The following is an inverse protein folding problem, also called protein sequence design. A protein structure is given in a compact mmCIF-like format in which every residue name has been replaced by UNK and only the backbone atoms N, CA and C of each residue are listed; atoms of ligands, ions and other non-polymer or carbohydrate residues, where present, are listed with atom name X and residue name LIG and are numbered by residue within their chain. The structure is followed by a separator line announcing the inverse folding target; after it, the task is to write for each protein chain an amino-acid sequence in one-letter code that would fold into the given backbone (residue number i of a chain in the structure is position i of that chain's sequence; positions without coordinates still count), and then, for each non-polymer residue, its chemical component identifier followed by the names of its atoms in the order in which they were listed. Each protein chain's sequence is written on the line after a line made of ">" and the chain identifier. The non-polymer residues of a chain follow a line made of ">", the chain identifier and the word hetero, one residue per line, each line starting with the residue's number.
data_IF_510635458251
#
_entry.id   IF_510635458251
#
_cell.length_a   1.000
_cell.length_b   1.000
_cell.length_c   1.000
_cell.angle_alpha   90.00
_cell.angle_beta   90.00
_cell.angle_gamma   90.00
#
_symmetry.space_group_name_H-M   'P 1'
#
loop_
_entity.id
_entity.type
_entity.pdbx_description
1 polymer ?
#
# COMPACT_ATOMS: atom_id res chain seq x y z
N UNK A 1 -17.55 -10.10 4.94
CA UNK A 1 -18.15 -10.79 5.37
C UNK A 1 -19.45 -10.70 5.31
N UNK A 2 -20.51 -11.82 5.19
CA UNK A 2 -21.99 -11.48 4.55
C UNK A 2 -22.51 -11.92 5.95
N UNK A 3 -22.01 -12.53 7.31
CA UNK A 3 -22.99 -12.37 8.09
C UNK A 3 -22.27 -11.67 9.24
N UNK A 4 -23.29 -10.60 9.63
CA UNK A 4 -23.05 -10.59 11.06
C UNK A 4 -22.15 -10.69 12.54
N UNK A 5 -22.69 -12.08 12.53
CA UNK A 5 -21.91 -12.77 13.87
C UNK A 5 -20.31 -13.04 13.26
N UNK A 6 -20.26 -13.44 11.95
CA UNK A 6 -18.53 -13.95 11.55
C UNK A 6 -17.65 -12.36 11.77
N UNK A 7 -18.29 -11.31 11.53
CA UNK A 7 -17.86 -9.81 11.39
C UNK A 7 -17.65 -9.28 13.11
N UNK A 8 -18.61 -10.08 14.28
CA UNK A 8 -18.20 -9.80 15.43
C UNK A 8 -17.23 -10.42 15.71
N UNK A 9 -17.47 -11.47 15.50
CA UNK A 9 -16.22 -12.47 15.90
C UNK A 9 -14.77 -12.55 15.95
N UNK A 10 -14.52 -12.11 14.66
CA UNK A 10 -13.36 -11.41 13.66
C UNK A 10 -13.06 -10.22 14.63
N UNK A 11 -13.83 -9.55 14.52
CA UNK A 11 -13.01 -8.07 15.49
C UNK A 11 -13.21 -8.25 16.70
N UNK A 12 -13.13 -9.31 17.78
CA UNK A 12 -13.18 -9.49 18.49
C UNK A 12 -11.86 -10.29 19.03
N UNK A 13 -11.38 -11.67 17.99
CA UNK A 13 -10.37 -11.82 18.07
C UNK A 13 -9.31 -11.09 17.38
N UNK A 14 -9.51 -10.10 16.39
CA UNK A 14 -8.19 -8.77 15.98
C UNK A 14 -8.25 -8.26 17.10
N UNK A 15 -9.38 -7.75 18.51
CA UNK A 15 -9.10 -6.54 19.02
C UNK A 15 -9.50 -4.84 18.10
N UNK A 16 -10.27 -4.29 18.89
CA UNK A 16 -10.86 -2.95 18.34
C UNK A 16 -9.62 -2.38 18.57
N UNK A 17 -8.97 -0.90 17.80
CA UNK A 17 -10.05 -0.57 16.43
C UNK A 17 -10.11 -1.46 15.31
N UNK A 18 -11.06 -1.32 14.58
CA UNK A 18 -11.37 -1.97 13.45
C UNK A 18 -11.63 -1.09 12.25
N UNK A 19 -11.29 -1.60 10.78
CA UNK A 19 -11.56 -0.56 9.66
C UNK A 19 -12.79 -1.58 8.86
N UNK A 20 -13.96 -0.70 9.33
CA UNK A 20 -15.11 -1.36 8.52
C UNK A 20 -15.08 -0.61 6.88
N UNK A 21 -15.71 -1.22 5.87
CA UNK A 21 -15.47 -0.74 4.36
C UNK A 21 -16.91 -1.26 4.11
N UNK A 22 -17.91 -1.14 2.87
CA UNK A 22 -18.55 -1.87 2.21
C UNK A 22 -17.81 -2.36 0.90
N UNK A 23 -18.13 -3.72 0.59
CA UNK A 23 -17.20 -4.05 -0.16
C UNK A 23 -16.93 -3.88 -1.74
N UNK A 24 -18.14 -2.68 -2.24
CA UNK A 24 -18.16 -2.29 -3.42
C UNK A 24 -18.17 -0.78 -3.39
N UNK A 25 -17.88 0.04 -2.50
CA UNK A 25 -17.50 1.16 -2.87
C UNK A 25 -15.95 1.82 -2.80
N UNK A 26 -15.58 2.60 -4.47
CA UNK A 26 -14.80 3.09 -4.52
C UNK A 26 -14.55 4.44 -3.78
N UNK A 27 -13.74 4.76 -3.77
CA UNK A 27 -12.62 5.35 -2.77
C UNK A 27 -13.59 5.61 -1.05
N UNK A 28 -12.77 5.67 -0.12
CA UNK A 28 -12.85 5.72 1.26
C UNK A 28 -14.04 6.47 1.78
N UNK A 29 -15.24 6.88 1.26
CA UNK A 29 -16.28 7.56 1.80
C UNK A 29 -17.18 7.04 1.89
N UNK A 30 -17.19 5.57 2.86
CA UNK A 30 -17.81 4.45 3.59
C UNK A 30 -17.02 3.81 4.39
N UNK A 31 -15.94 4.26 4.80
CA UNK A 31 -15.18 3.67 5.79
C UNK A 31 -15.20 4.50 6.72
N UNK A 32 -15.17 3.74 8.15
CA UNK A 32 -15.20 4.13 9.11
C UNK A 32 -14.06 2.96 9.73
N UNK A 33 -13.70 3.65 10.71
CA UNK A 33 -12.95 3.19 12.52
C UNK A 33 -14.17 2.79 12.98
N UNK A 34 -14.16 1.70 13.92
CA UNK A 34 -14.92 1.49 15.05
C UNK A 34 -14.22 0.99 16.22
N UNK A 35 -14.99 1.31 16.90
CA UNK A 35 -13.45 1.50 18.18
C UNK A 35 -14.42 0.26 19.50
N UNK A 36 -15.46 -0.05 19.07
CA UNK A 36 -16.15 -0.90 20.02
C UNK A 36 -17.33 -1.87 19.39
N UNK A 37 -17.37 -3.34 19.70
CA UNK A 37 -18.79 -3.54 19.26
C UNK A 37 -20.10 -3.07 18.96
N UNK A 38 -20.23 -2.24 20.30
CA UNK A 38 -21.64 -1.19 20.08
C UNK A 38 -21.55 -0.53 18.51
N UNK A 39 -20.55 0.33 18.14
CA UNK A 39 -20.22 0.94 16.86
C UNK A 39 -20.55 -0.10 16.09
N UNK A 40 -19.64 -1.57 16.33
CA UNK A 40 -19.72 -2.21 14.97
C UNK A 40 -21.04 -2.69 14.65
N UNK A 41 -21.75 -2.73 15.86
CA UNK A 41 -23.24 -3.40 15.51
C UNK A 41 -24.35 -1.76 15.07
N UNK A 42 -24.45 -1.12 15.23
CA UNK A 42 -24.59 0.18 14.96
C UNK A 42 -24.37 0.56 13.35
N UNK A 43 -23.42 0.15 12.91
CA UNK A 43 -22.30 0.43 11.64
C UNK A 43 -23.30 -0.87 10.70
N UNK A 44 -23.48 -2.32 10.97
CA UNK A 44 -23.62 -2.88 10.41
C UNK A 44 -25.14 -2.55 10.16
N UNK A 45 -25.65 -2.77 11.39
CA UNK A 45 -27.30 -2.23 11.02
C UNK A 45 -27.60 -1.52 9.94
N UNK A 46 -26.96 -0.53 10.24
CA UNK A 46 -27.43 0.74 9.01
C UNK A 46 -26.91 0.71 7.54
N UNK A 47 -25.74 -0.16 7.59
CA UNK A 47 -25.09 -0.71 6.62
C UNK A 47 -26.35 -2.14 5.13
N UNK A 48 -26.63 -2.55 6.46
CA UNK A 48 -27.56 -3.79 6.04
C UNK A 48 -28.94 -2.92 5.48
N UNK A 49 -29.40 -2.26 6.03
CA UNK A 49 -30.26 -1.60 5.85
C UNK A 49 -30.47 -0.84 4.26
N UNK A 50 -29.06 -0.27 3.79
CA UNK A 50 -28.63 -0.05 2.71
C UNK A 50 -28.76 -0.38 1.71
N UNK A 51 -27.73 -1.40 1.92
CA UNK A 51 -27.55 -2.88 0.85
C UNK A 51 -27.64 -4.71 1.90
N UNK A 52 -28.56 -5.11 1.64
CA UNK A 52 -28.86 -6.39 2.17
C UNK A 52 -27.93 -7.44 1.14
N UNK A 53 -27.45 -7.42 -0.06
CA UNK A 53 -26.68 -8.39 -0.51
C UNK A 53 -25.08 -7.81 -0.66
N UNK A 54 -24.96 -6.67 -0.40
CA UNK A 54 -23.58 -6.51 -0.13
C UNK A 54 -22.68 -6.94 1.38
N UNK A 55 -21.38 -7.59 1.51
CA UNK A 55 -20.71 -7.98 1.93
C UNK A 55 -19.76 -6.73 2.75
N UNK A 56 -19.69 -6.63 4.11
CA UNK A 56 -18.52 -5.65 5.03
C UNK A 56 -17.40 -6.41 4.78
N UNK A 57 -16.24 -5.49 4.61
CA UNK A 57 -14.52 -5.83 4.66
C UNK A 57 -14.23 -5.37 6.40
N UNK A 58 -13.72 -5.90 7.32
CA UNK A 58 -13.57 -5.73 8.39
C UNK A 58 -11.94 -5.93 8.20
N UNK A 59 -10.97 -4.99 8.78
CA UNK A 59 -9.21 -5.23 8.99
C UNK A 59 -9.29 -4.45 10.37
N UNK A 60 -8.10 -5.11 11.07
CA UNK A 60 -7.78 -4.66 11.83
C UNK A 60 -7.12 -3.44 11.88
N UNK A 61 -7.45 -2.40 12.26
CA UNK A 61 -7.29 -0.50 12.13
C UNK A 61 -5.22 -0.29 13.09
N UNK A 62 -4.22 -0.15 12.56
CA UNK A 62 -3.78 -0.03 13.33
C UNK A 62 -2.91 1.40 13.48
N UNK A 63 -2.60 1.31 14.85
CA UNK A 63 -2.22 3.40 15.41
C UNK A 63 -1.17 2.94 15.07
N UNK A 64 -0.99 4.44 15.39
CA UNK A 64 0.69 4.81 15.28
C UNK A 64 1.58 3.99 14.11
N UNK A 65 0.87 3.53 13.15
CA UNK A 65 2.17 3.41 12.03
C UNK A 65 1.93 4.20 10.77
N UNK A 66 3.34 4.24 10.59
CA UNK A 66 3.58 4.61 9.16
C UNK A 66 3.56 4.21 7.95
N UNK A 67 3.08 5.10 6.93
CA UNK A 67 2.54 4.84 5.62
C UNK A 67 3.71 5.03 4.60
N UNK A 68 4.12 3.85 3.82
CA UNK A 68 5.01 3.73 2.96
C UNK A 68 4.78 3.62 1.66
N UNK A 69 5.06 3.86 0.55
CA UNK A 69 4.92 3.42 -1.00
C UNK A 69 5.97 3.15 -1.44
N UNK A 70 5.66 2.03 -2.19
CA UNK A 70 7.36 1.80 -3.02
C UNK A 70 6.33 1.87 -4.65
N UNK A 71 7.51 2.98 -5.23
CA UNK A 71 7.17 2.70 -6.68
C UNK A 71 8.43 1.89 -7.38
N UNK A 72 7.76 1.42 -8.30
CA UNK A 72 8.66 -0.06 -9.12
C UNK A 72 8.46 -0.17 -10.51
N UNK A 73 9.00 -0.48 -11.28
CA UNK A 73 9.10 -1.35 -12.72
C UNK A 73 9.34 -2.48 -12.80
N UNK A 74 8.74 -3.17 -13.32
CA UNK A 74 8.93 -4.93 -13.58
C UNK A 74 8.91 -5.25 -14.88
N UNK A 75 9.43 -6.12 -15.75
CA UNK A 75 9.33 -7.03 -17.14
C UNK A 75 9.00 -8.48 -16.80
N UNK A 76 8.80 -8.88 -15.11
CA UNK A 76 8.32 -10.24 -14.61
C UNK A 76 9.98 -10.89 -14.37
N UNK A 77 10.68 -10.52 -14.51
CA UNK A 77 12.14 -11.40 -14.42
C UNK A 77 13.17 -10.21 -13.75
N UNK A 78 13.36 -8.90 -14.10
CA UNK A 78 13.88 -8.10 -13.14
C UNK A 78 12.61 -7.17 -12.85
N UNK A 79 13.27 -6.83 -11.31
CA UNK A 79 12.23 -5.46 -10.64
C UNK A 79 13.27 -4.30 -10.48
N UNK A 80 12.58 -3.07 -10.78
CA UNK A 80 13.70 -1.98 -10.37
C UNK A 80 12.83 -1.38 -9.39
N UNK A 81 13.25 -0.74 -8.21
CA UNK A 81 12.52 -0.11 -7.11
C UNK A 81 13.31 1.21 -7.29
N UNK A 82 12.23 2.07 -7.90
CA UNK A 82 12.06 3.61 -7.81
C UNK A 82 13.20 4.39 -7.18
N UNK A 83 12.04 4.17 -5.77
CA UNK A 83 12.19 4.86 -4.67
C UNK A 83 11.27 3.85 -3.49
N UNK A 84 11.46 4.03 -2.46
CA UNK A 84 11.04 3.91 -0.98
C UNK A 84 10.13 5.56 -0.81
N UNK A 85 9.13 5.79 -0.59
CA UNK A 85 8.64 6.90 -0.01
C UNK A 85 7.74 6.72 1.05
N UNK A 86 8.37 7.49 2.22
CA UNK A 86 7.57 7.29 3.44
C UNK A 86 6.60 8.89 3.85
N UNK A 87 5.72 8.33 4.34
CA UNK A 87 4.17 9.12 4.64
C UNK A 87 4.72 9.99 5.69
N UNK A 88 4.83 11.39 6.00
CA UNK A 88 4.93 12.16 6.98
C UNK A 88 4.37 12.15 7.73
N UNK A 89 3.03 12.11 6.86
CA UNK A 89 1.24 12.26 7.62
C UNK A 89 1.22 10.74 8.56
N UNK A 90 0.43 10.56 9.32
CA UNK A 90 -0.44 9.51 9.59
C UNK A 90 -0.50 8.78 9.22
N UNK A 91 -0.87 7.26 9.03
CA UNK A 91 -1.44 6.40 7.93
C UNK A 91 -2.72 6.70 8.09
N UNK A 92 -3.30 6.67 6.86
CA UNK A 92 -4.84 6.81 6.63
C UNK A 92 -5.39 8.02 5.71
N UNK A 93 -3.85 9.08 5.89
CA UNK A 93 -4.24 10.07 4.92
C UNK A 93 -3.90 9.89 3.61
N UNK A 94 -4.81 10.09 2.62
CA UNK A 94 -5.23 9.51 1.37
C UNK A 94 -3.59 10.25 0.65
N UNK A 95 -2.61 9.00 -0.24
CA UNK A 95 -1.36 9.40 -0.82
C UNK A 95 -1.14 10.38 -1.64
N UNK A 96 -2.35 10.73 -1.93
CA UNK A 96 -3.06 12.41 -2.73
C UNK A 96 -2.53 13.40 -2.73
N UNK A 97 -2.57 13.59 -0.78
CA UNK A 97 -2.65 14.47 0.07
C UNK A 97 -1.81 14.60 0.85
N UNK A 98 -0.79 13.34 0.81
CA UNK A 98 -0.17 13.28 2.43
C UNK A 98 1.17 13.91 1.57
N UNK A 99 2.02 14.81 2.66
CA UNK A 99 3.24 15.04 2.47
C UNK A 99 4.39 13.57 2.87
N UNK A 100 5.04 13.50 2.10
CA UNK A 100 6.51 12.35 1.70
C UNK A 100 7.67 13.05 1.77
N UNK A 101 8.24 12.03 2.25
CA UNK A 101 9.83 11.96 1.74
C UNK A 101 10.53 11.05 1.13
N UNK A 102 11.75 11.31 0.52
CA UNK A 102 12.60 10.56 0.09
C UNK A 102 13.88 10.50 0.20
N UNK A 103 14.96 10.05 0.61
CA UNK A 103 15.31 9.07 1.28
C UNK A 103 13.77 9.13 2.87
N UNK A 104 13.38 7.60 2.58
CA UNK A 104 12.78 7.50 4.03
C UNK A 104 13.94 7.68 5.15
N UNK A 105 13.29 8.68 6.25
CA UNK A 105 14.17 8.86 7.57
C UNK A 105 13.92 8.24 8.51
N UNK A 106 12.47 7.94 9.15
CA UNK A 106 12.15 6.69 10.51
C UNK A 106 12.13 5.23 10.22
N UNK A 107 12.66 5.02 8.78
CA UNK A 107 12.40 3.68 8.58
C UNK A 107 14.20 3.14 9.04
N UNK A 108 14.17 2.19 9.20
CA UNK A 108 15.64 1.17 10.19
C UNK A 108 15.70 0.90 8.63
N UNK A 109 17.43 0.49 8.57
CA UNK A 109 17.71 -0.08 7.25
C UNK A 109 17.34 -1.43 7.77
N UNK A 110 16.93 -2.29 8.13
CA UNK A 110 16.22 -3.31 8.57
C UNK A 110 14.99 -3.14 7.88
N UNK A 111 14.33 -2.22 7.98
CA UNK A 111 13.08 -2.26 7.28
C UNK A 111 12.77 -2.03 5.96
N UNK A 112 13.75 -1.19 5.24
CA UNK A 112 13.99 -0.81 4.20
C UNK A 112 14.40 -2.26 3.66
N UNK A 113 15.11 -2.89 3.85
CA UNK A 113 15.65 -4.42 3.56
C UNK A 113 14.33 -5.22 3.07
N UNK A 114 13.49 -5.42 4.20
CA UNK A 114 12.36 -6.28 4.18
C UNK A 114 11.35 -5.65 3.42
N UNK A 115 10.92 -4.13 3.16
CA UNK A 115 10.15 -3.97 2.09
C UNK A 115 10.77 -4.13 0.47
N UNK A 116 11.84 -3.81 0.50
CA UNK A 116 12.60 -4.11 -1.00
C UNK A 116 12.74 -5.69 -1.31
N UNK A 117 12.79 -6.80 0.01
CA UNK A 117 12.47 -8.08 -0.31
C UNK A 117 10.92 -8.42 -0.78
N UNK A 118 10.26 -7.94 0.28
CA UNK A 118 8.90 -8.33 -0.20
C UNK A 118 8.37 -7.71 -1.32
N UNK A 119 8.98 -6.38 -1.90
CA UNK A 119 8.18 -5.22 -2.99
C UNK A 119 9.20 -6.60 -4.37
N UNK A 120 10.25 -7.52 -4.42
CA UNK A 120 10.90 -7.98 -5.53
C UNK A 120 10.01 -9.12 -5.07
N UNK A 121 9.76 -9.98 -4.25
CA UNK A 121 8.89 -11.11 -4.47
C UNK A 121 7.75 -11.60 -4.49
N UNK A 122 6.83 -9.68 -4.89
CA UNK A 122 5.51 -9.99 -4.80
C UNK A 122 5.68 -9.31 -6.41
N UNK A 123 6.05 -8.86 -7.03
CA UNK A 123 6.23 -8.39 -8.35
C UNK A 123 6.59 -9.41 -9.61
N UNK A 124 7.23 -9.89 -9.01
CA UNK A 124 7.85 -11.42 -9.40
C UNK A 124 6.87 -12.50 -9.52
N UNK A 125 6.23 -12.93 -8.33
CA UNK A 125 5.22 -13.67 -8.25
C UNK A 125 3.79 -13.16 -8.94
N UNK A 126 3.31 -12.13 -9.01
CA UNK A 126 2.49 -11.53 -9.69
C UNK A 126 2.57 -11.14 -11.23
N UNK A 127 4.32 -11.66 -11.66
CA UNK A 127 4.76 -11.79 -13.21
C UNK A 127 4.23 -10.53 -13.55
N UNK A 128 4.54 -9.14 -12.99
CA UNK A 128 3.90 -7.67 -12.79
C UNK A 128 4.73 -7.28 -14.08
N UNK A 129 4.20 -6.90 -15.62
CA UNK A 129 4.95 -6.21 -16.54
C UNK A 129 4.82 -5.02 -16.36
N UNK A 130 5.54 -3.81 -16.66
CA UNK A 130 5.19 -2.46 -16.43
C UNK A 130 5.08 -1.86 -15.11
N UNK A 131 4.62 -0.66 -14.60
CA UNK A 131 5.08 0.09 -13.66
C UNK A 131 4.19 -0.42 -12.40
N UNK A 132 4.14 -0.29 -11.26
CA UNK A 132 3.72 -0.62 -10.10
C UNK A 132 3.89 0.27 -8.94
N UNK A 133 2.97 0.16 -7.99
CA UNK A 133 2.95 0.99 -6.71
C UNK A 133 2.57 0.03 -5.55
N UNK A 134 3.26 -0.37 -4.43
CA UNK A 134 2.77 -1.20 -3.32
C UNK A 134 3.05 -0.08 -2.01
N UNK A 135 2.04 0.04 -1.34
CA UNK A 135 1.74 0.62 -0.15
C UNK A 135 1.97 -0.48 1.02
N UNK A 136 2.71 0.44 1.83
CA UNK A 136 2.99 -0.22 3.04
C UNK A 136 2.82 -0.01 4.39
N UNK A 137 1.75 -0.80 5.39
CA UNK A 137 2.23 0.12 6.63
C UNK A 137 2.99 -0.59 7.95
N UNK A 138 3.84 -0.15 8.36
CA UNK A 138 5.02 -0.35 9.30
C UNK A 138 4.55 0.32 10.60
N UNK A 139 4.50 -0.91 11.27
CA UNK A 139 3.57 -0.91 12.35
C UNK A 139 4.62 -2.18 13.49
N UNK A 140 5.18 -1.60 14.52
CA UNK A 140 6.04 -2.39 15.61
C UNK A 140 7.38 -2.62 15.20
N UNK A 141 7.95 -2.24 14.43
CA UNK A 141 9.10 -2.82 13.30
C UNK A 141 8.65 -3.87 12.32
N UNK A 142 7.71 -3.93 11.91
CA UNK A 142 7.02 -5.22 11.03
C UNK A 142 6.55 -4.31 10.22
N UNK A 143 6.71 -4.89 8.33
CA UNK A 143 5.50 -4.33 7.76
C UNK A 143 4.47 -5.37 7.37
N UNK A 144 3.29 -4.15 6.87
CA UNK A 144 2.62 -5.46 6.30
C UNK A 144 1.48 -4.42 5.05
N UNK A 145 1.98 -5.57 4.08
CA UNK A 145 1.11 -4.69 2.39
C UNK A 145 -0.49 -4.39 2.68
N UNK A 146 -0.21 -3.07 2.04
CA UNK A 146 -2.23 -2.83 2.03
C UNK A 146 -2.60 -3.66 0.61
N UNK A 147 -1.94 -2.31 -0.44
CA UNK A 147 -2.23 -2.86 -1.48
C UNK A 147 -1.25 -2.94 -2.66
N UNK A 148 -1.41 -3.36 -3.53
CA UNK A 148 -0.80 -3.29 -4.96
C UNK A 148 -1.56 -2.89 -6.32
N UNK A 149 -1.16 -2.02 -6.64
CA UNK A 149 -1.68 -0.64 -7.72
C UNK A 149 -0.44 -1.71 -8.82
N UNK A 150 -1.17 -2.11 -9.72
CA UNK A 150 -0.34 -2.81 -11.52
C UNK A 150 -0.49 -1.35 -12.18
N UNK A 151 -0.05 -0.37 -11.73
CA UNK A 151 -0.36 1.22 -12.77
C UNK A 151 0.54 1.86 -12.10
N UNK A 152 1.43 3.37 -12.81
CA UNK A 152 2.21 4.23 -12.42
C UNK A 152 1.32 5.05 -11.27
N UNK A 153 1.48 5.41 -10.14
CA UNK A 153 2.02 6.02 -9.30
C UNK A 153 1.73 8.02 -9.77
N UNK A 154 1.33 8.72 -9.22
CA UNK A 154 1.60 10.13 -9.24
C UNK A 154 2.75 10.66 -8.12
N UNK A 155 3.75 9.75 -8.00
CA UNK A 155 5.10 9.96 -7.27
C UNK A 155 5.89 9.28 -8.20
N UNK A 156 5.51 8.72 -9.18
CA UNK A 156 6.42 8.25 -10.10
C UNK A 156 7.36 9.05 -11.18
N UNK A 157 6.50 10.17 -11.41
CA UNK A 157 7.48 11.10 -12.34
C UNK A 157 8.18 11.72 -11.29
N UNK A 158 7.72 12.17 -10.49
CA UNK A 158 9.14 12.65 -9.27
C UNK A 158 10.01 12.04 -9.00
N UNK A 159 9.47 10.87 -8.86
CA UNK A 159 10.78 9.76 -8.05
C UNK A 159 11.85 9.70 -9.51
N UNK A 160 11.34 9.49 -10.67
CA UNK A 160 11.91 9.46 -11.78
C UNK A 160 12.69 10.70 -12.39
N UNK A 161 12.54 11.63 -11.95
CA UNK A 161 13.87 13.41 -11.95
C UNK A 161 14.44 13.19 -10.76
N UNK A 162 14.18 13.16 -9.65
CA UNK A 162 14.60 12.81 -8.59
C UNK A 162 16.40 11.78 -8.08
N UNK A 163 15.75 10.61 -8.80
CA UNK A 163 16.82 9.64 -8.99
C UNK A 163 17.43 9.53 -10.40
N UNK A 164 17.58 10.67 -11.22
CA UNK A 164 17.74 10.56 -12.45
C UNK A 164 17.26 8.90 -13.20
N UNK A 165 16.56 7.86 -12.94
CA UNK A 165 16.01 7.35 -13.39
C UNK A 165 14.73 7.10 -14.31
N UNK A 166 15.00 7.36 -15.52
CA UNK A 166 13.47 7.64 -16.02
C UNK A 166 12.48 6.39 -15.96
N UNK A 167 11.62 5.88 -14.91
CA UNK A 167 11.07 5.14 -14.54
C UNK A 167 10.06 5.20 -15.56
N UNK A 168 9.05 5.74 -16.26
CA UNK A 168 8.07 5.92 -17.40
C UNK A 168 8.67 5.03 -18.47
N UNK A 169 9.77 5.28 -18.65
CA UNK A 169 10.59 5.16 -19.99
C UNK A 169 10.61 3.26 -19.75
N UNK A 170 11.10 2.80 -18.97
CA UNK A 170 11.86 2.11 -18.33
C UNK A 170 10.08 1.20 -18.34
N UNK A 171 8.86 1.59 -17.71
CA UNK A 171 7.90 1.06 -17.71
C UNK A 171 6.95 0.51 -19.22
N UNK A 172 7.35 1.76 -20.06
CA UNK A 172 7.10 1.66 -21.34
C UNK A 172 7.68 0.27 -22.08
N UNK A 173 8.90 0.20 -21.75
CA UNK A 173 9.70 -0.88 -22.08
C UNK A 173 8.87 -2.21 -21.71
N UNK A 174 9.15 -2.17 -20.61
CA UNK A 174 8.48 -3.71 -19.88
C UNK A 174 7.27 -3.91 -20.32
N UNK A 175 6.34 -2.90 -20.29
CA UNK A 175 4.69 -3.03 -20.82
C UNK A 175 4.86 -3.59 -22.66
N UNK A 176 5.69 -3.50 -23.33
CA UNK A 176 6.15 -3.81 -24.51
C UNK A 176 7.20 -4.82 -25.03
N UNK A 177 7.44 -5.75 -23.42
CA UNK A 177 7.94 -6.84 -23.23
C UNK A 177 9.62 -6.68 -23.78
N UNK A 178 9.99 -5.58 -23.43
CA UNK A 178 11.60 -5.53 -24.04
C UNK A 178 11.71 -5.71 -22.44
N UNK A 179 13.49 -6.52 -22.28
CA UNK A 179 13.89 -6.87 -20.71
C UNK A 179 14.33 -5.27 -20.46
N UNK A 180 14.33 -5.45 -19.15
CA UNK A 180 15.11 -4.12 -18.02
C UNK A 180 16.44 -4.56 -17.64
N UNK A 181 17.04 -3.28 -17.67
CA UNK A 181 18.32 -3.03 -17.42
C UNK A 181 18.09 -3.45 -15.68
N UNK A 182 19.49 -4.82 -15.43
CA UNK A 182 19.95 -4.01 -14.01
C UNK A 182 20.39 -3.28 -13.43
N UNK A 183 19.25 -2.63 -12.67
CA UNK A 183 19.60 -1.72 -11.24
C UNK A 183 19.92 -2.04 -10.33
N UNK A 184 20.88 -2.25 -9.53
CA UNK A 184 20.76 -2.46 -7.80
C UNK A 184 20.30 -1.68 -7.36
N UNK A 185 19.28 -2.35 -6.52
CA UNK A 185 18.28 -2.09 -5.64
C UNK A 185 18.71 -0.61 -4.47
N UNK A 186 18.45 0.06 -4.08
CA UNK A 186 18.77 1.38 -3.24
C UNK A 186 19.69 2.38 -4.03
N UNK A 187 19.65 2.82 -5.72
CA UNK A 187 20.19 3.84 -6.33
C UNK A 187 19.53 5.12 -5.64
N UNK A 188 18.48 4.81 -5.38
CA UNK A 188 17.38 6.22 -4.85
C UNK A 188 18.00 6.72 -3.32
N UNK A 189 18.73 5.81 -2.90
CA UNK A 189 18.81 5.71 -1.21
C UNK A 189 20.35 6.74 -1.58
N UNK A 190 21.07 6.83 -2.69
CA UNK A 190 22.21 7.52 -3.49
C UNK A 190 21.94 9.24 -4.20
N UNK A 191 20.83 9.71 -3.00
CA UNK A 191 20.66 11.23 -3.81
C UNK A 191 21.39 12.25 -3.53
N UNK A 192 22.09 12.15 -4.57
CA UNK A 192 22.78 13.75 -3.96
C UNK A 192 22.20 15.07 -4.32
N UNK A 193 22.40 15.80 -2.39
CA UNK A 193 22.26 16.42 -2.04
C UNK A 193 22.48 17.87 -2.56
#
# INVERSE_FOLDING_TARGET
>A
FTNINDAKNFALDVGYPVLVRPSYVLSGAAMKVVWSKEELKEFTTNAAVVSPDYPVVITKFMLNSLEVDVDGVSDSETVIIGAIVEHIDSAGVHSGDAMMCIPPWRLSNKIIENITDSTIRIAKEFKIKGPFNLQFLIHNDQEYVIELNIRASRSMPFVSKLTRTNLISLAAKAALGKPLPEIPPGKWQKIPI
#
